data_IF_588713445415
#
_entry.id   IF_588713445415
#
_cell.length_a   1.000
_cell.length_b   1.000
_cell.length_c   1.000
_cell.angle_alpha   90.00
_cell.angle_beta   90.00
_cell.angle_gamma   90.00
#
_symmetry.space_group_name_H-M   'P 1'
#
loop_
_entity.id
_entity.type
_entity.pdbx_description
1 polymer ?
#
# COMPACT_ATOMS: atom_id res chain seq x y z
N UNK A 1 -4.73 4.48 -5.62
CA UNK A 1 -4.29 2.70 -6.63
C UNK A 1 -5.56 1.45 -6.45
N UNK A 2 -5.58 0.92 -7.30
CA UNK A 2 -6.54 -0.44 -6.49
C UNK A 2 -5.86 -1.62 -7.01
N UNK A 3 -6.64 -2.74 -6.43
CA UNK A 3 -6.19 -3.82 -7.23
C UNK A 3 -7.45 -4.99 -6.51
N UNK A 4 -7.67 -5.40 -7.24
CA UNK A 4 -8.87 -6.50 -8.25
C UNK A 4 -8.74 -7.74 -8.48
N UNK A 5 -8.76 -9.02 -7.48
CA UNK A 5 -8.99 -10.12 -8.23
C UNK A 5 -9.82 -10.98 -7.45
N UNK A 6 -10.82 -11.70 -8.26
CA UNK A 6 -11.87 -12.24 -8.26
C UNK A 6 -12.37 -12.89 -6.82
N UNK A 7 -11.63 -12.69 -5.37
CA UNK A 7 -12.15 -12.86 -4.15
C UNK A 7 -11.48 -11.23 -2.90
N UNK A 8 -10.62 -11.11 -3.57
CA UNK A 8 -10.32 -9.57 -3.13
C UNK A 8 -10.14 -8.20 -3.85
N UNK A 9 -10.55 -6.73 -3.29
CA UNK A 9 -10.38 -5.53 -3.50
C UNK A 9 -9.57 -5.05 -2.66
N UNK A 10 -8.36 -4.13 -2.96
CA UNK A 10 -7.63 -3.53 -1.77
C UNK A 10 -7.64 -2.27 -2.27
N UNK A 11 -7.27 -1.30 -1.88
CA UNK A 11 -7.75 0.14 -2.72
C UNK A 11 -6.63 1.18 -0.83
N UNK A 12 -5.99 1.53 -1.73
CA UNK A 12 -5.71 2.83 -1.22
C UNK A 12 -5.98 4.49 -1.55
N UNK A 13 -6.92 5.08 -1.42
CA UNK A 13 -7.31 6.65 -1.69
C UNK A 13 -6.25 7.32 -0.97
N UNK A 14 -5.52 8.71 -1.60
CA UNK A 14 -4.78 9.31 -0.70
C UNK A 14 -4.01 9.93 -1.85
N UNK A 15 -3.31 11.11 -1.25
CA UNK A 15 -1.80 12.09 -1.84
C UNK A 15 -0.49 11.24 -0.82
N UNK A 16 0.29 11.42 -2.16
CA UNK A 16 1.53 11.96 -1.98
C UNK A 16 2.05 13.17 -1.84
N UNK A 17 2.41 14.32 -1.01
CA UNK A 17 3.47 15.15 -0.73
C UNK A 17 4.72 15.63 -0.29
N UNK A 18 5.22 16.69 -0.71
CA UNK A 18 6.57 16.67 -0.32
C UNK A 18 6.77 17.51 0.83
N UNK A 19 7.78 17.16 1.66
CA UNK A 19 7.74 17.21 3.22
C UNK A 19 9.67 17.45 3.35
N UNK A 20 9.49 19.24 2.93
CA UNK A 20 10.92 19.52 2.37
C UNK A 20 11.69 18.82 1.06
N UNK A 21 12.86 19.13 1.15
CA UNK A 21 13.69 18.52 -0.05
C UNK A 21 14.07 17.20 -0.10
N UNK A 22 14.07 16.63 0.75
CA UNK A 22 14.35 15.17 1.17
C UNK A 22 13.21 14.07 1.92
N UNK A 23 12.16 15.11 2.32
CA UNK A 23 10.88 14.27 2.76
C UNK A 23 9.69 14.31 2.08
N UNK A 24 8.80 12.83 2.37
CA UNK A 24 7.59 12.91 1.80
C UNK A 24 6.59 12.49 3.22
N UNK A 25 5.45 12.98 2.62
CA UNK A 25 4.27 12.87 3.69
C UNK A 25 3.10 11.19 3.15
N UNK A 26 2.98 11.00 3.02
CA UNK A 26 1.68 10.07 2.41
C UNK A 26 0.62 9.87 3.25
N UNK A 27 -0.83 10.46 2.60
CA UNK A 27 -1.79 10.42 3.71
C UNK A 27 -3.60 9.96 2.78
N UNK A 28 -3.96 9.00 3.49
CA UNK A 28 -5.12 8.87 2.98
C UNK A 28 -5.71 7.61 3.87
N UNK A 29 -6.86 6.61 3.23
CA UNK A 29 -7.72 5.46 3.54
C UNK A 29 -6.97 4.43 2.75
N UNK A 30 -6.76 3.28 3.59
CA UNK A 30 -6.68 1.97 3.16
C UNK A 30 -7.47 1.14 3.42
N UNK A 31 -7.98 0.93 2.33
CA UNK A 31 -9.63 -0.40 2.33
C UNK A 31 -9.59 -1.54 1.72
N UNK A 32 -9.63 -2.59 2.13
CA UNK A 32 -9.37 -3.79 1.59
C UNK A 32 -10.62 -4.80 1.98
N UNK A 33 -11.12 -4.96 1.23
CA UNK A 33 -11.83 -6.18 1.06
C UNK A 33 -11.93 -7.64 0.83
N UNK A 34 -11.61 -8.67 1.50
CA UNK A 34 -11.17 -10.09 1.96
C UNK A 34 -12.43 -10.59 1.42
N UNK A 35 -12.92 -12.13 0.74
CA UNK A 35 -13.70 -12.78 0.18
C UNK A 35 -13.71 -13.95 1.34
N UNK A 36 -14.93 -14.25 2.16
CA UNK A 36 -14.71 -15.68 3.11
C UNK A 36 -14.66 -16.47 2.46
N UNK A 37 -13.74 -17.90 2.76
CA UNK A 37 -13.39 -18.99 2.39
C UNK A 37 -11.74 -19.34 2.22
N UNK A 38 -10.75 -18.88 2.49
CA UNK A 38 -9.57 -19.29 2.92
C UNK A 38 -9.37 -19.36 4.17
N UNK A 39 -8.91 -21.04 4.05
CA UNK A 39 -8.63 -21.79 5.35
C UNK A 39 -7.69 -20.97 6.04
N UNK A 40 -7.22 -19.77 5.90
CA UNK A 40 -6.07 -19.39 6.13
C UNK A 40 -6.44 -18.15 6.60
N UNK A 41 -5.64 -17.29 7.51
CA UNK A 41 -6.24 -15.82 7.64
C UNK A 41 -5.54 -15.39 6.42
N UNK A 42 -6.40 -13.99 5.82
CA UNK A 42 -5.60 -13.49 4.33
C UNK A 42 -4.95 -12.30 5.14
N UNK A 43 -3.94 -11.85 4.61
CA UNK A 43 -3.45 -10.30 4.63
C UNK A 43 -3.41 -9.09 3.48
N UNK A 44 -3.85 -8.09 3.70
CA UNK A 44 -3.38 -6.79 2.79
C UNK A 44 -1.97 -6.22 3.00
N UNK A 45 -1.76 -5.97 1.95
CA UNK A 45 -0.16 -5.07 2.27
C UNK A 45 -0.53 -3.46 1.72
N UNK A 46 -0.31 -2.28 2.20
CA UNK A 46 0.50 -1.55 1.01
C UNK A 46 1.73 -1.00 1.35
N UNK A 47 2.56 -1.14 0.36
CA UNK A 47 4.09 -0.44 -0.03
C UNK A 47 3.93 0.55 -0.47
N UNK A 48 5.02 0.70 -0.34
CA UNK A 48 5.67 2.33 0.17
C UNK A 48 7.19 2.79 -0.29
N UNK A 49 7.15 3.72 -0.77
CA UNK A 49 8.82 3.95 -0.55
C UNK A 49 9.81 4.58 -1.52
N UNK A 50 10.94 5.59 -1.52
CA UNK A 50 11.51 6.06 -2.48
C UNK A 50 12.10 4.69 -3.63
N UNK A 51 11.26 5.31 -4.50
CA UNK A 51 11.79 4.67 -5.69
C UNK A 51 13.03 3.92 -6.54
N UNK A 52 14.22 4.34 -5.84
CA UNK A 52 15.31 4.51 -5.87
C UNK A 52 16.28 3.39 -5.21
N UNK A 53 15.36 3.55 -3.48
CA UNK A 53 15.71 2.62 -2.47
C UNK A 53 15.39 1.69 -1.85
N UNK A 54 13.95 0.82 -2.64
CA UNK A 54 13.18 0.11 -2.39
C UNK A 54 11.94 0.14 -1.51
N UNK A 55 11.28 -0.71 -1.01
CA UNK A 55 9.56 -0.49 -0.94
C UNK A 55 9.71 -1.04 0.94
N UNK A 56 8.79 0.28 1.80
CA UNK A 56 8.52 -0.70 3.21
C UNK A 56 6.94 -0.94 2.86
N UNK A 57 6.65 -1.83 4.01
CA UNK A 57 4.91 -2.60 3.53
C UNK A 57 4.31 -2.21 4.99
N UNK A 58 3.21 -1.56 4.83
CA UNK A 58 2.60 -2.07 6.05
C UNK A 58 1.24 -3.09 5.52
N UNK A 59 1.42 -4.07 6.26
CA UNK A 59 0.59 -4.97 6.33
C UNK A 59 -0.36 -5.36 7.43
N UNK A 60 -1.71 -5.57 7.30
CA UNK A 60 -2.66 -5.24 8.02
C UNK A 60 -3.66 -6.75 7.33
N UNK A 61 -4.27 -7.70 8.75
CA UNK A 61 -5.51 -8.89 8.60
C UNK A 61 -6.16 -8.12 8.05
N UNK A 62 -7.16 -9.28 6.89
CA UNK A 62 -7.90 -8.76 6.68
C UNK A 62 -9.59 -8.77 7.29
N UNK A 63 -9.46 -9.50 7.97
CA UNK A 63 -10.91 -9.46 9.03
C UNK A 63 -9.66 -8.64 10.57
N UNK A 64 -9.22 -7.34 10.16
CA UNK A 64 -9.06 -6.50 11.37
C UNK A 64 -9.61 -5.61 11.12
N UNK A 65 -10.33 -5.01 12.43
CA UNK A 65 -10.98 -4.36 12.91
C UNK A 65 -9.94 -2.54 12.68
N UNK A 66 -8.65 -2.59 12.03
CA UNK A 66 -8.25 -1.53 11.59
C UNK A 66 -8.61 -0.98 10.34
N UNK A 67 -9.44 -2.27 9.60
CA UNK A 67 -9.78 -1.57 8.11
C UNK A 67 -11.29 -1.15 7.82
N UNK A 68 -11.45 0.26 7.64
CA UNK A 68 -10.83 0.81 6.63
C UNK A 68 -9.51 1.28 7.57
N UNK A 69 -8.19 1.93 7.20
CA UNK A 69 -7.45 2.21 7.82
C UNK A 69 -6.91 3.71 7.77
N UNK A 70 -6.94 4.42 8.30
CA UNK A 70 -6.48 5.92 7.90
C UNK A 70 -5.28 6.08 7.96
N UNK A 71 -4.19 6.47 7.41
CA UNK A 71 -2.83 6.60 6.77
C UNK A 71 -2.03 7.98 7.03
N UNK A 72 -1.36 8.16 7.91
CA UNK A 72 -0.46 9.32 7.81
C UNK A 72 1.10 8.81 8.25
N UNK A 73 1.59 8.39 6.79
CA UNK A 73 3.27 8.17 6.82
C UNK A 73 4.25 9.29 6.49
N UNK A 74 5.37 8.87 7.28
CA UNK A 74 6.13 10.63 6.68
C UNK A 74 7.46 9.54 6.66
N UNK A 75 7.98 9.80 5.32
CA UNK A 75 9.61 9.05 5.36
C UNK A 75 10.36 10.50 4.37
N UNK A 76 11.54 9.89 4.15
CA UNK A 76 13.03 10.42 3.36
C UNK A 76 12.92 9.22 2.42
N UNK A 77 13.06 10.50 1.24
CA UNK A 77 13.97 10.25 -0.16
C UNK A 77 14.97 10.89 -0.47
N UNK A 78 16.06 10.15 -1.51
CA UNK A 78 16.50 11.02 -2.07
C UNK A 78 15.96 12.38 -2.84
N UNK A 79 16.55 13.86 -2.97
CA UNK A 79 16.45 15.16 -3.63
C UNK A 79 15.54 14.39 -4.86
N UNK A 80 14.61 15.34 -5.48
CA UNK A 80 13.99 14.59 -6.67
C UNK A 80 13.72 13.20 -7.42
N UNK A 81 13.98 12.17 -6.02
CA UNK A 81 13.39 10.76 -6.01
C UNK A 81 11.63 10.43 -6.37
N UNK A 82 11.36 9.57 -6.95
CA UNK A 82 9.99 9.50 -6.72
C UNK A 82 9.27 8.44 -5.77
N UNK A 83 8.06 8.50 -5.66
CA UNK A 83 7.94 7.22 -4.27
C UNK A 83 7.03 6.57 -5.31
N UNK A 84 7.17 5.06 -5.00
CA UNK A 84 6.71 3.98 -5.51
C UNK A 84 5.76 3.58 -4.34
N UNK A 85 4.25 3.60 -4.78
CA UNK A 85 3.49 2.67 -4.54
C UNK A 85 3.02 1.78 -4.86
N UNK A 86 2.18 0.47 -4.27
CA UNK A 86 1.27 -0.45 -4.47
C UNK A 86 0.68 -0.97 -3.36
N UNK A 87 -0.40 -1.94 -3.83
CA UNK A 87 -1.11 -2.40 -2.72
C UNK A 87 -1.34 -4.07 -2.92
N UNK A 88 -1.11 -4.64 -2.74
CA UNK A 88 -1.51 -6.22 -2.45
C UNK A 88 -2.22 -6.87 -1.45
N UNK A 89 -2.53 -8.31 -1.46
CA UNK A 89 -3.29 -9.45 -0.63
C UNK A 89 -2.54 -10.92 -1.04
N UNK A 90 -2.66 -11.09 0.21
CA UNK A 90 -2.61 -12.84 0.08
C UNK A 90 -3.66 -13.63 -1.17
N UNK A 91 -3.32 -14.30 -1.21
CA UNK A 91 -4.18 -15.35 -1.95
C UNK A 91 -3.56 -17.03 -2.25
N UNK A 92 -4.81 -17.44 -1.89
CA UNK A 92 -5.03 -18.69 -2.03
C UNK A 92 -4.43 -19.31 -0.63
N UNK A 93 -4.24 -20.98 -0.81
CA UNK A 93 -4.00 -21.84 0.49
C UNK A 93 -2.56 -21.67 0.68
N UNK A 94 -1.50 -21.01 -0.18
CA UNK A 94 -0.30 -20.72 0.24
C UNK A 94 0.01 -19.37 0.89
N UNK A 95 -0.93 -18.40 1.04
CA UNK A 95 -0.45 -17.05 1.28
C UNK A 95 0.70 -16.37 0.34
N UNK A 96 0.41 -16.58 -0.84
CA UNK A 96 1.12 -16.09 -1.74
C UNK A 96 0.88 -14.45 -2.01
N UNK A 97 1.67 -13.46 -1.89
CA UNK A 97 1.56 -11.92 -2.24
C UNK A 97 1.19 -12.14 -3.78
N UNK A 98 0.36 -11.26 -3.72
CA UNK A 98 -0.16 -10.76 -5.30
C UNK A 98 -0.87 -9.80 -5.14
N UNK A 99 -0.11 -8.78 -6.45
CA UNK A 99 0.11 -7.21 -6.31
C UNK A 99 -0.62 -6.56 -7.43
N UNK A 100 -1.26 -5.42 -7.26
CA UNK A 100 -1.97 -4.22 -8.10
C UNK A 100 -0.54 -4.15 -8.76
N UNK A 101 -1.38 -2.68 -9.90
CA UNK A 101 -0.42 -1.76 -10.51
C UNK A 101 0.25 -0.92 -9.75
N UNK A 102 1.53 -1.08 -9.78
CA UNK A 102 2.25 0.38 -9.31
C UNK A 102 2.12 1.47 -9.53
N UNK A 103 2.11 2.42 -8.55
CA UNK A 103 1.69 3.71 -8.68
C UNK A 103 3.30 4.55 -8.60
N UNK A 104 3.34 5.39 -9.37
CA UNK A 104 4.88 6.34 -9.19
C UNK A 104 4.11 7.99 -9.25
N UNK A 105 4.56 7.96 -7.98
CA UNK A 105 4.19 9.95 -7.88
C UNK A 105 5.11 10.46 -7.90
N UNK A 106 5.71 11.59 -8.37
CA UNK A 106 6.19 12.75 -8.57
C UNK A 106 5.89 13.99 -7.50
N UNK A 107 6.31 13.86 -6.65
CA UNK A 107 6.08 14.89 -5.42
C UNK A 107 6.81 16.42 -5.90
N UNK A 108 7.78 16.49 -6.37
CA UNK A 108 8.41 17.81 -7.08
C UNK A 108 9.63 17.79 -5.50
N UNK A 109 10.46 18.75 -5.47
CA UNK A 109 11.45 19.38 -4.38
C UNK A 109 10.61 20.70 -3.59
#
# INVERSE_FOLDING_TARGET
>A
MTYVHRHYDVQFKGTVSPDGPTGYTIKGTFNARCAAGALTTQYVTFGYGPASKGWFWKTLSCDSDDLPAHMEIRGNRPAGDKIDLQVGATSGVGNIYQYGDKVVADIGN
#
